data_IF_493001220211
#
_entry.id   IF_493001220211
#
_cell.length_a   1.000
_cell.length_b   1.000
_cell.length_c   1.000
_cell.angle_alpha   90.00
_cell.angle_beta   90.00
_cell.angle_gamma   90.00
#
_symmetry.space_group_name_H-M   'P 1'
#
loop_
_entity.id
_entity.type
_entity.pdbx_description
1 polymer ?
#
# COMPACT_ATOMS: atom_id res chain seq x y z
N UNK A 1 8.54 -16.72 0.86
CA UNK A 1 7.34 -16.45 -0.31
C UNK A 1 6.51 -15.04 0.12
N UNK A 2 5.61 -15.08 -1.10
CA UNK A 2 5.50 -13.52 -1.15
C UNK A 2 4.34 -13.46 -1.51
N UNK A 3 3.17 -12.73 -0.97
CA UNK A 3 1.80 -12.20 -2.05
C UNK A 3 1.91 -10.95 -1.87
N UNK A 4 1.81 -10.22 -3.12
CA UNK A 4 1.81 -8.29 -2.70
C UNK A 4 1.21 -7.57 -3.75
N UNK A 5 0.84 -6.09 -3.35
CA UNK A 5 0.70 -5.51 -4.67
C UNK A 5 1.79 -4.91 -5.66
N UNK A 6 3.47 -4.84 -5.20
CA UNK A 6 4.36 -4.56 -6.01
C UNK A 6 5.29 -5.89 -5.30
N UNK A 7 6.07 -6.38 -6.05
CA UNK A 7 6.84 -7.46 -5.82
C UNK A 7 7.78 -6.84 -5.26
N UNK A 8 8.35 -5.31 -6.03
CA UNK A 8 10.09 -4.84 -5.37
C UNK A 8 9.87 -3.80 -4.69
N UNK A 9 8.20 -3.23 -4.13
CA UNK A 9 8.50 -2.89 -3.05
C UNK A 9 8.72 -2.92 -1.54
N UNK A 10 9.06 -2.06 -0.55
CA UNK A 10 10.08 -1.94 0.40
C UNK A 10 9.65 -3.38 1.62
N UNK A 11 7.85 -3.66 1.61
CA UNK A 11 7.82 -4.88 2.66
C UNK A 11 8.11 -6.20 1.77
N UNK A 12 7.88 -6.57 1.08
CA UNK A 12 8.53 -7.49 -0.06
C UNK A 12 9.86 -7.44 0.05
N UNK A 13 10.35 -6.35 -0.26
CA UNK A 13 11.74 -6.48 -0.59
C UNK A 13 12.81 -6.78 0.39
N UNK A 14 12.31 -6.34 1.63
CA UNK A 14 13.36 -5.82 2.98
C UNK A 14 13.54 -8.15 3.32
N UNK A 15 12.54 -9.03 2.69
CA UNK A 15 12.50 -10.74 3.08
C UNK A 15 13.60 -11.24 2.22
N UNK A 16 14.04 -10.83 0.99
CA UNK A 16 14.77 -11.44 0.06
C UNK A 16 15.72 -10.47 -0.74
N UNK A 17 16.07 -9.77 -0.65
CA UNK A 17 16.63 -7.89 -1.27
C UNK A 17 17.50 -7.48 -0.37
N UNK A 18 18.61 -7.19 -0.52
CA UNK A 18 19.38 -6.14 0.31
C UNK A 18 19.46 -4.78 -1.14
N UNK A 19 19.76 -3.87 -0.11
CA UNK A 19 19.86 -2.66 -1.28
C UNK A 19 20.14 -1.31 -0.28
N UNK A 20 20.66 -0.12 -0.23
CA UNK A 20 20.26 0.78 0.50
C UNK A 20 19.45 1.39 0.64
N UNK A 21 18.64 1.78 -0.23
CA UNK A 21 18.13 2.66 -0.43
C UNK A 21 16.21 1.87 -0.84
N UNK A 22 15.33 1.91 -1.00
CA UNK A 22 13.71 1.45 -1.31
C UNK A 22 13.72 1.61 -2.54
N UNK A 23 13.82 2.63 -2.61
CA UNK A 23 13.41 3.05 -4.23
C UNK A 23 14.34 2.28 -5.06
N UNK A 24 15.43 1.86 -5.09
CA UNK A 24 16.15 0.52 -5.76
C UNK A 24 15.79 -0.06 -6.63
N UNK A 25 14.26 -0.68 -6.74
CA UNK A 25 13.27 -1.54 -7.08
C UNK A 25 13.40 -1.96 -8.28
N UNK A 26 14.54 -1.24 -9.59
CA UNK A 26 15.13 -2.22 -9.91
C UNK A 26 16.27 -3.04 -10.02
N UNK A 27 17.05 -3.21 -8.78
CA UNK A 27 17.96 -3.67 -8.08
C UNK A 27 17.22 -4.73 -7.44
N UNK A 28 16.06 -4.72 -6.70
CA UNK A 28 15.38 -5.60 -6.07
C UNK A 28 14.84 -6.35 -7.07
N UNK A 29 13.94 -5.85 -7.68
CA UNK A 29 13.86 -7.36 -8.75
C UNK A 29 14.68 -7.79 -9.32
N UNK A 30 15.66 -6.80 -9.68
CA UNK A 30 16.73 -8.02 -10.31
C UNK A 30 17.50 -9.32 -9.42
N UNK A 31 17.53 -8.85 -7.71
CA UNK A 31 17.56 -9.75 -7.14
C UNK A 31 16.98 -10.92 -6.85
N UNK A 32 15.21 -10.55 -7.04
CA UNK A 32 14.34 -11.51 -6.78
C UNK A 32 14.41 -12.28 -8.43
N UNK A 33 14.65 -11.61 -9.65
CA UNK A 33 14.29 -12.65 -10.54
C UNK A 33 15.91 -13.45 -11.48
N UNK A 34 17.16 -13.22 -10.80
CA UNK A 34 17.93 -13.83 -11.01
C UNK A 34 18.29 -15.02 -10.05
N UNK A 35 18.53 -16.01 -10.32
CA UNK A 35 19.12 -17.06 -9.65
C UNK A 35 20.75 -17.06 -9.70
N UNK A 36 21.18 -16.49 -8.35
CA UNK A 36 22.50 -17.02 -7.98
C UNK A 36 23.01 -18.62 -7.85
N UNK A 37 23.58 -19.59 -8.47
CA UNK A 37 23.56 -20.55 -8.37
C UNK A 37 23.49 -21.47 -6.86
N UNK A 38 24.24 -20.40 -6.21
CA UNK A 38 24.31 -20.85 -4.32
C UNK A 38 22.85 -20.14 -3.57
N UNK A 39 22.29 -19.01 -4.04
CA UNK A 39 21.48 -18.66 -2.80
C UNK A 39 19.44 -19.17 -3.49
N UNK A 40 19.33 -19.25 -1.96
CA UNK A 40 18.07 -19.73 -2.36
C UNK A 40 16.76 -18.98 -2.57
N UNK A 41 16.24 -19.53 -3.74
CA UNK A 41 15.12 -19.39 -4.76
C UNK A 41 14.23 -19.08 -3.87
N UNK A 42 13.13 -17.91 -3.84
CA UNK A 42 11.75 -18.08 -3.50
C UNK A 42 10.61 -19.11 -4.36
N UNK A 43 10.48 -19.90 -3.88
CA UNK A 43 9.13 -20.96 -4.35
C UNK A 43 8.34 -20.12 -5.39
N UNK A 44 7.44 -19.17 -4.56
CA UNK A 44 6.35 -18.03 -4.89
C UNK A 44 6.17 -16.65 -5.08
N UNK A 45 6.19 -15.98 -5.94
CA UNK A 45 6.07 -14.71 -5.86
C UNK A 45 5.36 -13.66 -6.27
N UNK A 46 4.49 -13.64 -5.88
CA UNK A 46 3.07 -12.72 -6.67
C UNK A 46 2.61 -11.57 -6.42
N UNK A 47 2.67 -11.05 -7.52
CA UNK A 47 2.15 -9.31 -6.83
C UNK A 47 1.80 -8.63 -8.75
N UNK A 48 2.11 -7.45 -8.57
CA UNK A 48 2.38 -5.96 -9.62
C UNK A 48 3.76 -6.01 -10.07
N UNK A 49 4.41 -5.38 -10.31
CA UNK A 49 5.35 -4.54 -10.47
C UNK A 49 6.44 -4.97 -11.82
N UNK A 50 5.39 -5.28 -13.05
CA UNK A 50 5.92 -5.84 -14.32
C UNK A 50 7.17 -4.81 -14.87
N UNK A 51 7.02 -3.25 -14.32
CA UNK A 51 7.89 -2.29 -15.08
C UNK A 51 9.33 -2.74 -14.54
N UNK A 52 9.57 -3.72 -13.47
CA UNK A 52 10.83 -3.30 -13.17
C UNK A 52 11.91 -4.93 -13.34
N UNK A 53 11.16 -5.82 -14.36
CA UNK A 53 11.10 -7.00 -14.90
C UNK A 53 11.12 -6.58 -16.45
N UNK A 54 10.87 -5.71 -17.48
CA UNK A 54 10.79 -5.85 -18.51
C UNK A 54 11.87 -4.28 -19.10
N UNK A 55 12.81 -5.02 -20.12
CA UNK A 55 13.74 -3.80 -20.59
C UNK A 55 13.20 -2.56 -20.74
N UNK A 56 14.29 -1.84 -20.53
CA UNK A 56 13.84 -0.28 -20.74
C UNK A 56 13.26 0.24 -22.38
N UNK A 57 13.24 -0.41 -23.22
CA UNK A 57 12.84 -0.78 -24.98
C UNK A 57 11.26 -0.62 -24.53
N UNK A 58 10.51 -1.68 -23.79
CA UNK A 58 9.49 -1.92 -23.63
C UNK A 58 8.45 -0.59 -22.51
N UNK A 59 7.41 -0.66 -23.20
CA UNK A 59 6.24 0.66 -23.27
C UNK A 59 6.15 0.19 -21.75
N UNK A 60 6.57 1.30 -20.80
CA UNK A 60 5.73 1.30 -18.99
C UNK A 60 6.63 0.99 -18.36
N UNK A 61 8.12 -0.13 -18.77
CA UNK A 61 9.59 0.13 -18.03
C UNK A 61 9.76 1.56 -17.35
N UNK A 62 10.41 0.72 -16.23
CA UNK A 62 11.10 1.59 -15.02
C UNK A 62 12.27 1.19 -15.11
N UNK A 63 13.21 0.30 -15.83
CA UNK A 63 14.27 0.00 -16.05
C UNK A 63 15.45 1.28 -17.08
N UNK A 64 16.21 0.95 -16.48
CA UNK A 64 17.61 1.55 -17.22
C UNK A 64 18.81 0.89 -18.11
N UNK A 65 18.56 -0.23 -18.16
CA UNK A 65 18.77 -1.82 -19.07
C UNK A 65 18.15 -2.39 -19.66
N UNK A 66 18.70 -3.45 -20.07
CA UNK A 66 17.78 -4.32 -21.32
C UNK A 66 17.69 -5.85 -21.16
N UNK A 67 17.63 -5.83 -20.04
CA UNK A 67 17.51 -7.22 -18.65
C UNK A 67 15.89 -7.01 -19.13
N UNK A 68 15.77 -8.46 -20.01
CA UNK A 68 14.04 -8.92 -20.04
C UNK A 68 13.88 -9.94 -19.19
N UNK A 69 13.42 -10.13 -17.81
CA UNK A 69 13.08 -10.95 -17.66
C UNK A 69 11.99 -12.07 -17.97
N UNK A 70 10.68 -10.91 -18.29
CA UNK A 70 10.14 -11.65 -19.05
C UNK A 70 9.72 -12.46 -19.79
N UNK A 71 10.96 -12.55 -21.06
CA UNK A 71 11.26 -13.15 -22.43
C UNK A 71 12.40 -14.17 -21.35
N UNK A 72 12.93 -14.23 -20.49
CA UNK A 72 13.98 -14.90 -20.24
C UNK A 72 13.70 -15.94 -18.65
N UNK A 73 12.70 -15.79 -18.11
CA UNK A 73 12.45 -16.01 -16.49
C UNK A 73 13.16 -17.96 -16.77
N UNK A 74 13.02 -18.55 -17.50
CA UNK A 74 13.30 -20.05 -17.48
C UNK A 74 14.92 -19.88 -17.05
N UNK A 75 15.39 -19.23 -17.80
CA UNK A 75 16.98 -18.61 -18.11
C UNK A 75 17.59 -18.53 -16.63
N UNK A 76 16.46 -17.89 -15.74
CA UNK A 76 16.93 -17.43 -14.97
C UNK A 76 16.32 -18.50 -13.23
N UNK A 77 16.15 -19.37 -14.00
CA UNK A 77 15.70 -20.21 -13.12
C UNK A 77 14.21 -20.88 -12.58
N UNK A 78 13.16 -20.11 -13.38
CA UNK A 78 11.95 -20.03 -12.74
C UNK A 78 11.13 -20.72 -14.05
N UNK A 79 10.31 -21.23 -13.11
CA UNK A 79 9.33 -22.71 -14.17
C UNK A 79 7.95 -22.29 -15.03
N UNK A 80 7.56 -21.16 -14.26
CA UNK A 80 6.67 -20.33 -14.74
C UNK A 80 6.46 -18.82 -14.22
N UNK A 81 5.68 -18.26 -15.86
CA UNK A 81 5.46 -16.90 -15.15
C UNK A 81 3.88 -16.74 -15.42
N UNK A 82 3.02 -16.42 -14.52
CA UNK A 82 2.06 -15.67 -14.71
C UNK A 82 1.66 -14.25 -14.59
N UNK A 83 0.92 -13.47 -16.12
CA UNK A 83 0.92 -12.31 -16.08
C UNK A 83 -0.96 -12.03 -15.81
N UNK A 84 -1.89 -12.88 -15.61
CA UNK A 84 -3.11 -12.77 -15.48
C UNK A 84 -3.59 -13.90 -14.39
N UNK A 85 -4.73 -13.17 -13.67
CA UNK A 85 -5.57 -14.60 -12.79
C UNK A 85 -5.71 -15.72 -13.21
N UNK A 86 -5.71 -16.25 -14.60
CA UNK A 86 -6.43 -17.24 -15.29
C UNK A 86 -4.74 -18.14 -15.65
N UNK A 87 -4.00 -17.53 -15.66
CA UNK A 87 -2.50 -18.40 -15.81
C UNK A 87 -1.92 -18.73 -14.49
N UNK A 88 -2.06 -17.81 -13.17
CA UNK A 88 -2.20 -17.79 -12.01
C UNK A 88 -2.96 -19.06 -11.34
N UNK A 89 -4.30 -18.93 -11.79
CA UNK A 89 -5.16 -20.29 -11.40
C UNK A 89 -4.83 -21.56 -11.56
N UNK A 90 -4.06 -21.78 -12.94
CA UNK A 90 -3.74 -22.84 -13.77
C UNK A 90 -2.66 -23.77 -13.09
N UNK A 91 -1.38 -22.74 -12.22
CA UNK A 91 -0.35 -23.27 -11.90
C UNK A 91 -0.32 -24.66 -10.83
N UNK A 92 0.69 -25.39 -11.45
CA UNK A 92 0.39 -26.69 -10.89
C UNK A 92 2.17 -27.07 -9.69
N UNK A 93 2.16 -27.44 -8.60
CA UNK A 93 3.31 -27.75 -7.75
C UNK A 93 4.46 -28.08 -8.71
N UNK A 94 4.06 -29.06 -9.97
CA UNK A 94 5.18 -29.01 -11.13
C UNK A 94 5.55 -27.68 -11.36
N UNK A 95 5.03 -26.73 -11.46
CA UNK A 95 5.88 -25.23 -11.97
C UNK A 95 6.31 -24.66 -11.31
N UNK A 96 6.69 -24.70 -9.69
CA UNK A 96 7.43 -24.10 -9.32
C UNK A 96 9.15 -24.37 -9.31
N UNK A 97 10.21 -23.08 -9.65
CA UNK A 97 9.42 -21.99 -8.24
C UNK A 97 8.42 -21.02 -9.90
N UNK A 98 7.98 -20.35 -8.97
CA UNK A 98 6.60 -20.10 -9.83
C UNK A 98 6.59 -18.25 -9.47
N UNK A 99 6.72 -17.18 -10.78
CA UNK A 99 6.32 -15.67 -10.17
C UNK A 99 5.50 -15.33 -11.12
N UNK A 100 4.62 -14.27 -10.42
CA UNK A 100 3.09 -13.54 -10.86
C UNK A 100 3.37 -12.11 -10.68
N UNK A 101 3.26 -11.80 -12.06
CA UNK A 101 3.27 -10.40 -12.58
C UNK A 101 2.20 -9.71 -12.94
N UNK A 102 0.95 -9.03 -12.48
CA UNK A 102 -0.42 -8.89 -12.43
C UNK A 102 -0.70 -7.90 -13.30
N UNK A 103 0.28 -6.94 -13.07
CA UNK A 103 0.00 -5.25 -12.78
C UNK A 103 1.30 -4.79 -13.73
N UNK A 104 1.75 -3.68 -14.00
CA UNK A 104 2.58 -2.86 -14.27
C UNK A 104 3.50 -2.30 -13.24
N UNK A 105 2.85 -1.82 -12.20
CA UNK A 105 2.79 -0.93 -11.06
C UNK A 105 2.13 -2.11 -9.59
N UNK A 106 1.39 -1.02 -8.74
CA UNK A 106 0.82 -1.95 -7.94
C UNK A 106 -0.25 -2.58 -8.56
N UNK A 107 -0.83 -3.52 -7.55
CA UNK A 107 -2.40 -3.89 -8.28
C UNK A 107 -3.19 -3.29 -7.91
N UNK A 108 -4.35 -2.72 -8.59
CA UNK A 108 -5.55 -2.22 -8.40
C UNK A 108 -5.75 -2.45 -7.09
N UNK A 109 -7.07 -1.50 -6.81
CA UNK A 109 -7.20 -1.72 -5.24
C UNK A 109 -8.57 -2.01 -5.69
N UNK A 110 -9.24 -2.82 -4.66
CA UNK A 110 -9.95 -3.85 -4.35
C UNK A 110 -11.28 -3.48 -5.09
N UNK A 111 -11.56 -2.51 -4.96
CA UNK A 111 -12.65 -1.90 -5.02
C UNK A 111 -12.85 -1.55 -6.62
N UNK A 112 -12.02 -1.19 -7.33
CA UNK A 112 -11.88 -0.72 -8.37
C UNK A 112 -11.63 -2.29 -8.84
N UNK A 113 -10.98 -3.00 -8.61
CA UNK A 113 -11.66 -4.65 -9.21
C UNK A 113 -12.51 -5.54 -8.98
N UNK A 114 -13.26 -5.31 -7.98
CA UNK A 114 -14.87 -5.71 -7.75
C UNK A 114 -16.18 -4.94 -8.80
N UNK A 115 -15.54 -3.92 -8.94
CA UNK A 115 -16.53 -3.23 -10.02
C UNK A 115 -15.97 -3.51 -11.73
N UNK A 116 -14.90 -4.15 -11.74
CA UNK A 116 -13.98 -4.01 -12.83
C UNK A 116 -13.96 -2.53 -13.69
N UNK A 117 -13.57 -1.56 -13.00
CA UNK A 117 -13.73 -0.31 -13.42
C UNK A 117 -12.62 -0.08 -14.83
N UNK A 118 -11.61 -1.17 -15.38
CA UNK A 118 -11.01 -1.76 -16.21
C UNK A 118 -11.26 -2.80 -16.66
N UNK A 119 -11.40 -3.08 -18.15
CA UNK A 119 -11.27 -4.34 -18.22
C UNK A 119 -10.29 -5.07 -17.99
N UNK A 120 -9.35 -4.25 -17.94
CA UNK A 120 -7.97 -4.83 -17.45
C UNK A 120 -7.83 -5.75 -16.00
N UNK A 121 -8.34 -4.87 -15.14
CA UNK A 121 -8.38 -4.95 -13.60
C UNK A 121 -9.11 -6.26 -13.43
N UNK A 122 -10.16 -6.69 -14.44
CA UNK A 122 -11.06 -7.96 -13.98
C UNK A 122 -9.85 -9.30 -14.55
N UNK A 123 -8.90 -9.17 -15.23
CA UNK A 123 -7.44 -10.06 -15.55
C UNK A 123 -6.45 -10.16 -14.23
N UNK A 124 -6.42 -9.34 -13.02
CA UNK A 124 -5.69 -9.22 -12.04
C UNK A 124 -6.17 -9.85 -10.85
N UNK A 125 -5.52 -10.99 -10.33
CA UNK A 125 -6.20 -12.11 -9.08
C UNK A 125 -6.39 -11.10 -7.89
N UNK A 126 -7.23 -11.74 -6.82
CA UNK A 126 -7.48 -10.99 -5.53
C UNK A 126 -6.25 -11.42 -4.68
N UNK A 127 -6.49 -10.83 -4.18
CA UNK A 127 -5.33 -11.05 -2.87
C UNK A 127 -5.66 -12.26 -2.32
N UNK A 128 -6.97 -12.92 -1.68
CA UNK A 128 -7.67 -13.84 -1.80
C UNK A 128 -6.76 -15.28 -2.55
N UNK A 129 -7.11 -14.87 -3.80
CA UNK A 129 -6.58 -15.71 -4.26
C UNK A 129 -5.23 -16.06 -4.97
N UNK A 130 -4.55 -15.18 -4.57
CA UNK A 130 -2.98 -15.24 -4.49
C UNK A 130 -2.41 -15.87 -3.17
N UNK A 131 -2.99 -15.79 -2.58
CA UNK A 131 -2.89 -16.13 -0.78
C UNK A 131 -3.03 -17.91 -1.48
N UNK A 132 -4.38 -17.97 -1.46
CA UNK A 132 -5.31 -19.46 -1.00
C UNK A 132 -3.81 -20.40 -3.02
N UNK A 133 -3.63 -19.59 -3.48
CA UNK A 133 -2.92 -20.35 -4.97
C UNK A 133 -1.34 -20.88 -4.06
N UNK A 134 -0.86 -19.68 -3.60
CA UNK A 134 0.54 -19.59 -2.89
C UNK A 134 0.22 -20.63 -1.68
N UNK A 135 -0.81 -20.72 -0.67
CA UNK A 135 -0.86 -22.17 -0.23
C UNK A 135 -0.79 -23.18 -0.59
N UNK A 136 -2.00 -23.42 -1.60
CA UNK A 136 -1.82 -24.71 -2.24
C UNK A 136 -0.78 -25.60 -2.92
N UNK A 137 0.01 -24.24 -3.39
CA UNK A 137 1.26 -24.52 -4.10
C UNK A 137 2.33 -24.95 -3.01
N UNK A 138 2.42 -24.56 -2.23
CA UNK A 138 3.39 -24.79 -0.97
C UNK A 138 2.98 -25.89 -0.42
N UNK A 139 1.81 -26.18 0.05
CA UNK A 139 1.46 -27.32 1.01
C UNK A 139 1.43 -28.79 -0.04
N UNK A 140 1.46 -28.49 -1.30
CA UNK A 140 1.67 -29.67 -2.63
C UNK A 140 2.87 -30.09 -2.93
N UNK A 141 3.93 -29.16 -3.03
CA UNK A 141 5.13 -29.30 -2.76
C UNK A 141 6.22 -29.53 -1.55
N UNK A 142 5.62 -29.51 -0.53
CA UNK A 142 6.01 -29.59 0.98
C UNK A 142 5.72 -30.46 2.00
N UNK A 143 4.83 -31.57 1.30
CA UNK A 143 4.11 -32.79 1.72
C UNK A 143 5.06 -33.52 2.97
N UNK A 144 5.65 -33.15 3.43
CA UNK A 144 6.54 -33.94 4.50
C UNK A 144 6.83 -33.10 5.58
N UNK A 145 6.95 -34.33 6.83
CA UNK A 145 6.73 -33.86 8.36
C UNK A 145 8.04 -33.09 8.96
N UNK A 146 8.96 -32.93 8.18
CA UNK A 146 10.38 -32.66 8.79
C UNK A 146 10.41 -31.07 8.41
N UNK A 147 9.74 -30.53 7.30
CA UNK A 147 10.23 -29.31 6.55
C UNK A 147 8.98 -28.36 6.16
N UNK A 148 8.52 -27.22 6.80
CA UNK A 148 7.22 -26.90 6.14
C UNK A 148 7.68 -25.36 5.00
N UNK A 149 6.95 -24.47 5.25
CA UNK A 149 6.97 -23.27 4.19
C UNK A 149 6.83 -22.34 5.43
N UNK A 150 7.03 -20.95 4.72
CA UNK A 150 7.37 -19.43 5.09
C UNK A 150 6.75 -18.78 4.16
N UNK A 151 5.56 -18.33 4.61
CA UNK A 151 4.73 -17.32 3.15
C UNK A 151 4.45 -15.83 4.71
N UNK A 152 4.54 -14.77 3.21
CA UNK A 152 4.45 -13.58 4.34
C UNK A 152 3.10 -12.96 2.89
N UNK A 153 2.01 -12.54 3.59
CA UNK A 153 1.32 -11.86 2.55
C UNK A 153 0.67 -10.50 2.93
N UNK A 154 0.91 -9.50 2.07
CA UNK A 154 0.82 -7.49 2.60
C UNK A 154 -0.35 -7.06 1.54
N UNK A 155 -1.51 -7.08 2.87
CA UNK A 155 -2.67 -5.91 1.84
C UNK A 155 -2.06 -4.67 2.70
N UNK A 156 -1.04 -4.53 0.90
CA UNK A 156 -0.56 -2.75 1.27
C UNK A 156 -1.05 -1.31 0.95
N UNK A 157 -2.36 -2.06 0.11
CA UNK A 157 -3.19 -0.85 -0.37
C UNK A 157 -3.27 -0.18 0.37
N UNK A 158 -3.59 -0.43 2.01
CA UNK A 158 -4.26 0.34 3.22
C UNK A 158 -3.72 1.40 3.15
N UNK A 159 -2.18 1.32 3.72
CA UNK A 159 -1.12 2.36 3.36
C UNK A 159 -1.25 3.42 2.66
N UNK A 160 -1.75 2.91 1.27
CA UNK A 160 -1.91 4.01 -0.10
C UNK A 160 -3.35 4.83 0.53
N UNK A 161 -4.74 4.10 0.71
CA UNK A 161 -5.47 4.38 1.15
C UNK A 161 -5.41 5.69 2.11
N UNK A 162 -4.98 5.49 3.23
CA UNK A 162 -4.51 6.25 4.02
C UNK A 162 -4.03 7.09 4.12
N UNK A 163 -2.95 7.03 3.54
CA UNK A 163 -1.87 8.25 3.06
C UNK A 163 -2.80 9.20 1.40
N UNK A 164 -3.72 9.26 1.34
CA UNK A 164 -4.76 9.91 0.55
C UNK A 164 -6.03 10.26 1.36
N UNK A 165 -5.95 9.86 2.17
CA UNK A 165 -7.09 9.92 3.44
C UNK A 165 -8.75 9.57 2.46
N UNK A 166 -9.01 8.41 2.18
CA UNK A 166 -9.68 7.99 1.17
C UNK A 166 -10.41 6.99 1.32
N UNK A 167 -11.77 7.45 2.78
CA UNK A 167 -12.36 6.61 3.47
C UNK A 167 -13.06 5.39 2.74
N UNK A 168 -13.41 5.61 1.38
CA UNK A 168 -14.09 4.59 0.19
C UNK A 168 -13.29 3.64 0.28
N UNK A 169 -11.96 3.89 -0.39
CA UNK A 169 -10.72 2.93 -0.24
C UNK A 169 -10.56 2.25 0.73
N UNK A 170 -10.56 3.06 1.81
CA UNK A 170 -9.89 2.32 2.84
C UNK A 170 -10.74 0.95 3.55
N UNK A 171 -11.82 1.16 3.39
CA UNK A 171 -13.38 0.73 4.02
C UNK A 171 -13.17 -0.80 3.34
N UNK A 172 -12.39 -0.43 2.07
CA UNK A 172 -12.99 -2.01 0.92
C UNK A 172 -11.28 -2.82 0.87
N UNK A 173 -10.26 -2.39 1.04
CA UNK A 173 -9.23 -2.52 1.14
C UNK A 173 -8.65 -3.49 2.61
N UNK A 174 -9.74 -2.77 3.93
CA UNK A 174 -9.81 -3.57 5.17
C UNK A 174 -10.56 -5.01 4.73
N UNK A 175 -11.95 -5.05 3.97
CA UNK A 175 -12.68 -5.94 3.61
C UNK A 175 -11.68 -6.92 3.34
N UNK A 176 -11.03 -6.70 1.94
CA UNK A 176 -10.26 -7.67 1.53
C UNK A 176 -9.21 -8.09 2.29
N UNK A 177 -9.02 -7.58 3.33
CA UNK A 177 -7.76 -7.94 3.97
C UNK A 177 -8.61 -8.95 4.87
N UNK A 178 -9.46 -8.48 5.74
CA UNK A 178 -11.10 -9.51 6.36
C UNK A 178 -10.85 -10.90 5.10
N UNK A 179 -11.00 -10.82 4.39
CA UNK A 179 -11.38 -12.18 3.71
C UNK A 179 -9.84 -12.99 3.65
N UNK A 180 -8.87 -12.23 3.04
CA UNK A 180 -7.56 -13.13 3.51
C UNK A 180 -7.14 -13.51 4.77
N UNK A 181 -7.57 -13.05 5.61
CA UNK A 181 -7.07 -13.38 7.11
C UNK A 181 -8.28 -14.45 6.89
N UNK A 182 -9.48 -14.38 6.73
CA UNK A 182 -10.51 -15.55 6.61
C UNK A 182 -10.13 -16.87 6.42
N UNK A 183 -9.72 -16.44 5.23
CA UNK A 183 -9.31 -18.07 4.04
C UNK A 183 -7.63 -18.56 4.77
N UNK A 184 -7.00 -17.58 5.34
CA UNK A 184 -5.64 -18.19 5.99
C UNK A 184 -6.00 -19.01 7.66
N UNK A 185 -6.68 -18.27 8.39
CA UNK A 185 -7.31 -18.91 9.55
C UNK A 185 -7.97 -19.93 8.98
N UNK A 186 -9.07 -20.37 8.52
CA UNK A 186 -9.54 -21.87 7.63
C UNK A 186 -8.37 -22.82 7.28
N UNK A 187 -7.38 -21.91 6.36
CA UNK A 187 -6.58 -23.51 6.42
C UNK A 187 -5.82 -23.37 7.56
N UNK A 188 -5.39 -22.72 8.09
CA UNK A 188 -4.31 -23.13 9.76
C UNK A 188 -5.49 -23.92 10.38
N UNK A 189 -6.58 -23.61 10.50
CA UNK A 189 -7.37 -24.57 11.98
C UNK A 189 -7.71 -26.02 10.68
N UNK A 190 -7.82 -26.03 9.60
CA UNK A 190 -7.63 -27.25 8.93
C UNK A 190 -6.90 -28.03 9.27
N UNK A 191 -5.03 -27.43 9.01
CA UNK A 191 -4.16 -28.21 9.06
C UNK A 191 -3.55 -28.32 10.02
N UNK A 192 -4.13 -27.66 11.14
CA UNK A 192 -3.73 -28.22 12.36
C UNK A 192 -1.75 -28.03 13.12
N UNK A 193 -1.19 -27.56 11.94
CA UNK A 193 0.36 -27.22 12.29
C UNK A 193 0.72 -25.94 11.59
N UNK A 194 0.23 -25.10 11.29
CA UNK A 194 -0.19 -23.63 10.85
C UNK A 194 0.06 -22.46 11.96
N UNK A 195 1.67 -21.71 11.93
CA UNK A 195 1.02 -20.76 12.83
C UNK A 195 1.02 -19.63 11.86
N UNK A 196 -0.21 -18.74 12.14
CA UNK A 196 -0.76 -17.13 11.71
C UNK A 196 -0.09 -16.49 12.67
N UNK A 197 0.62 -15.18 12.21
CA UNK A 197 1.18 -14.06 12.60
C UNK A 197 0.55 -12.80 11.94
N UNK A 198 -0.33 -12.16 12.09
CA UNK A 198 -0.82 -11.04 11.53
C UNK A 198 -0.88 -9.58 12.01
N UNK A 199 0.16 -8.62 11.56
CA UNK A 199 0.38 -7.14 12.40
C UNK A 199 0.25 -6.27 11.21
N UNK A 200 0.60 -5.08 10.97
CA UNK A 200 0.29 -4.19 10.42
C UNK A 200 2.54 -3.48 10.51
N UNK A 201 2.75 -2.80 10.13
CA UNK A 201 3.78 -2.40 10.06
C UNK A 201 4.10 -0.77 10.58
N UNK A 202 3.13 -0.32 10.01
CA UNK A 202 2.41 1.02 10.75
C UNK A 202 1.16 1.49 11.04
N UNK A 203 0.76 2.71 11.71
CA UNK A 203 -0.43 2.86 11.46
C UNK A 203 -0.39 4.41 10.21
N UNK A 204 -1.15 4.86 9.33
CA UNK A 204 -0.79 5.39 8.51
C UNK A 204 -2.66 6.90 8.34
N UNK A 205 -2.04 8.32 8.27
CA UNK A 205 -3.20 8.88 8.14
C UNK A 205 -3.87 9.44 9.50
N UNK A 206 -3.35 8.74 10.85
CA UNK A 206 -4.36 9.13 12.06
C UNK A 206 -5.38 8.74 11.97
N UNK A 207 -5.97 7.90 11.32
CA UNK A 207 -7.82 7.79 11.13
C UNK A 207 -8.57 7.56 12.37
N UNK A 208 -9.69 8.10 12.13
CA UNK A 208 -10.92 8.17 13.51
C UNK A 208 -11.52 7.69 12.74
N UNK A 209 -12.98 6.86 13.17
CA UNK A 209 -13.86 6.48 12.93
C UNK A 209 -15.28 7.57 14.05
N UNK A 210 -15.06 8.94 13.67
CA UNK A 210 -15.83 9.83 14.18
C UNK A 210 -15.51 10.66 13.74
N UNK A 211 -15.79 11.56 13.60
CA UNK A 211 -14.99 13.49 13.11
C UNK A 211 -16.07 14.26 13.90
N UNK A 212 -15.62 14.90 15.48
CA UNK A 212 -16.00 16.27 15.88
C UNK A 212 -16.58 17.37 15.05
N UNK A 213 -18.10 17.06 14.80
CA UNK A 213 -18.76 18.39 14.07
C UNK A 213 -19.32 19.20 14.75
N UNK A 214 -19.58 21.12 14.84
CA UNK A 214 -20.69 21.53 15.98
C UNK A 214 -21.71 21.53 14.50
N UNK A 215 -22.87 21.51 14.65
CA UNK A 215 -23.88 21.43 13.72
C UNK A 215 -25.05 22.25 14.18
N UNK A 216 -26.35 22.97 13.72
CA UNK A 216 -27.29 22.99 13.72
C UNK A 216 -28.58 21.89 13.72
N UNK A 217 -29.47 22.05 14.75
CA UNK A 217 -30.18 20.46 14.63
C UNK A 217 -30.60 20.28 13.42
N UNK A 218 -31.21 21.20 12.72
CA UNK A 218 -32.05 20.54 11.41
C UNK A 218 -31.03 20.33 10.32
N UNK A 219 -29.58 20.28 10.33
CA UNK A 219 -28.46 19.72 9.45
C UNK A 219 -28.55 18.43 10.11
N UNK A 220 -28.81 17.96 10.75
CA UNK A 220 -28.72 16.97 11.95
C UNK A 220 -29.08 15.49 10.49
N UNK A 221 -30.07 15.48 9.95
CA UNK A 221 -30.47 14.95 9.11
C UNK A 221 -29.72 14.87 7.69
N UNK A 222 -29.18 16.02 7.20
CA UNK A 222 -29.08 15.68 5.95
C UNK A 222 -27.22 14.70 6.46
N UNK A 223 -26.82 14.26 7.49
CA UNK A 223 -25.66 13.59 7.90
C UNK A 223 -26.10 12.64 8.22
N UNK A 224 -27.29 11.81 8.57
CA UNK A 224 -28.10 10.98 8.82
C UNK A 224 -28.29 9.97 7.54
N UNK A 225 -28.44 11.09 6.58
CA UNK A 225 -29.09 10.53 5.20
C UNK A 225 -27.52 10.76 4.51
N UNK A 226 -26.41 10.45 4.84
CA UNK A 226 -25.14 10.38 3.75
C UNK A 226 -24.87 11.77 2.71
N UNK A 227 -25.59 13.19 3.03
CA UNK A 227 -25.21 14.64 2.40
C UNK A 227 -24.02 14.93 3.33
N UNK A 228 -23.44 15.93 2.54
CA UNK A 228 -22.73 16.82 2.95
C UNK A 228 -23.15 18.40 3.90
N UNK A 229 -22.54 18.92 4.70
CA UNK A 229 -22.99 19.83 5.48
C UNK A 229 -23.84 21.42 4.43
N UNK A 230 -24.50 22.09 4.63
CA UNK A 230 -25.38 22.73 3.92
C UNK A 230 -24.09 24.59 3.95
N UNK A 231 -23.36 24.37 5.11
CA UNK A 231 -22.37 25.74 5.07
C UNK A 231 -21.08 25.54 5.73
N UNK A 232 -20.40 26.27 4.12
CA UNK A 232 -18.48 25.51 4.59
C UNK A 232 -17.93 26.95 4.86
N UNK A 233 -16.96 27.22 5.10
CA UNK A 233 -16.00 28.38 5.27
C UNK A 233 -14.76 28.02 4.64
N UNK A 234 -14.60 28.87 3.62
CA UNK A 234 -13.48 28.69 1.80
C UNK A 234 -12.36 29.18 3.41
N UNK A 235 -12.07 29.92 4.45
CA UNK A 235 -11.27 30.30 4.46
C UNK A 235 -10.42 28.88 5.14
N UNK A 236 -9.11 28.75 4.20
CA UNK A 236 -8.28 28.00 4.06
C UNK A 236 -7.21 28.96 4.86
N UNK A 237 -7.06 28.52 6.35
CA UNK A 237 -5.98 29.53 7.36
C UNK A 237 -4.34 28.89 6.42
N UNK A 238 -4.06 29.95 6.03
CA UNK A 238 -2.55 29.84 6.03
C UNK A 238 -2.12 30.01 7.32
N UNK A 239 -1.65 28.64 7.75
CA UNK A 239 -0.79 29.12 8.79
C UNK A 239 -1.12 27.91 10.01
N UNK A 240 -2.41 27.23 10.32
CA UNK A 240 -2.80 25.91 11.06
C UNK A 240 -2.53 25.10 10.70
N UNK A 241 -2.36 23.80 11.61
CA UNK A 241 -2.34 22.95 10.79
C UNK A 241 -4.45 22.12 10.81
N UNK A 242 -4.44 22.54 10.01
CA UNK A 242 -5.91 22.81 9.64
C UNK A 242 -5.66 21.78 8.20
N UNK A 243 -5.80 20.37 8.34
CA UNK A 243 -6.34 19.31 7.01
C UNK A 243 -7.41 19.17 6.86
N UNK A 244 -8.63 20.02 7.24
CA UNK A 244 -10.00 20.14 6.76
C UNK A 244 -10.00 21.45 6.00
N UNK A 245 -10.39 22.06 5.12
CA UNK A 245 -10.90 22.48 4.25
C UNK A 245 -12.10 23.02 4.18
N UNK A 246 -13.24 22.15 4.58
CA UNK A 246 -14.59 22.08 4.87
C UNK A 246 -15.30 22.67 5.72
N UNK A 247 -14.60 22.76 6.71
CA UNK A 247 -14.81 23.30 8.15
C UNK A 247 -15.10 24.68 8.17
N UNK A 248 -16.20 25.26 8.70
CA UNK A 248 -16.27 26.92 9.20
C UNK A 248 -15.26 27.06 10.10
N UNK A 249 -14.56 28.09 10.16
CA UNK A 249 -13.85 28.13 11.27
C UNK A 249 -14.59 28.25 12.50
N UNK A 250 -14.85 27.51 13.46
CA UNK A 250 -15.30 28.07 14.89
C UNK A 250 -15.11 29.34 15.37
N UNK A 251 -15.78 30.20 15.56
CA UNK A 251 -15.78 31.44 15.61
C UNK A 251 -16.72 31.25 17.00
N UNK A 252 -15.94 30.95 18.23
CA UNK A 252 -17.01 31.10 19.48
C UNK A 252 -18.69 30.15 19.65
N UNK A 253 -18.43 29.22 18.90
CA UNK A 253 -19.65 28.34 18.32
C UNK A 253 -20.21 27.25 20.20
N UNK A 254 -18.94 27.20 20.70
CA UNK A 254 -19.21 25.91 21.98
C UNK A 254 -20.29 26.24 22.36
N UNK A 255 -21.04 27.39 22.81
CA UNK A 255 -22.00 27.18 23.91
C UNK A 255 -23.38 28.19 23.40
N UNK A 256 -23.71 28.13 21.99
CA UNK A 256 -24.80 28.43 21.58
C UNK A 256 -25.95 27.59 21.24
N UNK A 257 -27.32 28.13 21.80
CA UNK A 257 -28.59 27.36 21.80
C UNK A 257 -28.79 26.84 20.34
N UNK A 258 -29.07 25.87 20.24
CA UNK A 258 -29.34 25.48 18.76
C UNK A 258 -28.61 24.36 17.88
N UNK A 259 -27.06 24.12 18.66
CA UNK A 259 -25.76 23.07 18.22
C UNK A 259 -25.82 22.19 18.82
N UNK A 260 -25.30 21.05 18.30
CA UNK A 260 -24.93 20.01 18.82
C UNK A 260 -23.48 19.00 18.46
N UNK A 261 -22.64 19.17 19.13
CA UNK A 261 -21.65 18.52 19.28
C UNK A 261 -22.12 17.23 19.06
N UNK A 262 -21.19 16.92 17.86
CA UNK A 262 -21.43 14.67 17.20
C UNK A 262 -19.94 14.68 17.03
N UNK A 263 -19.83 13.35 17.33
CA UNK A 263 -18.89 12.76 17.37
C UNK A 263 -19.56 10.97 16.88
N UNK A 264 -19.81 11.03 15.78
CA UNK A 264 -20.07 10.29 15.37
C UNK A 264 -19.72 9.55 14.00
N UNK A 265 -19.95 8.53 13.48
CA UNK A 265 -19.30 7.56 12.04
C UNK A 265 -20.66 7.55 11.42
N UNK A 266 -20.76 7.93 9.90
CA UNK A 266 -21.94 7.72 9.40
C UNK A 266 -21.42 6.56 7.99
N UNK A 267 -20.79 5.20 8.07
CA UNK A 267 -20.34 4.56 6.70
C UNK A 267 -21.77 4.15 5.93
N UNK A 268 -22.60 4.84 5.98
CA UNK A 268 -23.52 4.22 4.88
C UNK A 268 -23.48 5.07 3.53
N UNK A 269 -22.57 6.34 4.09
CA UNK A 269 -21.80 7.32 2.98
C UNK A 269 -21.26 7.13 1.88
N UNK A 270 -20.21 5.75 2.39
CA UNK A 270 -19.42 5.21 1.47
C UNK A 270 -19.75 3.65 0.71
N UNK A 271 -21.12 3.32 1.22
CA UNK A 271 -21.72 2.34 0.52
C UNK A 271 -21.83 2.20 -0.79
N UNK A 272 -22.12 3.16 -1.87
CA UNK A 272 -22.57 3.67 -2.87
C UNK A 272 -21.19 3.72 -3.75
N UNK A 273 -20.63 3.75 -3.28
CA UNK A 273 -19.43 3.92 -4.23
C UNK A 273 -18.97 2.98 -4.65
N UNK A 274 -18.24 3.14 -6.53
CA UNK A 274 -17.78 1.94 -7.16
C UNK A 274 -16.72 2.22 -7.54
N UNK A 275 -15.90 3.03 -7.14
CA UNK A 275 -14.69 3.60 -7.66
C UNK A 275 -13.80 4.49 -6.46
N UNK A 276 -12.35 4.20 -6.46
CA UNK A 276 -11.60 4.95 -5.20
C UNK A 276 -11.48 6.45 -5.92
N UNK A 277 -11.21 7.55 -5.40
CA UNK A 277 -10.52 8.83 -5.47
C UNK A 277 -9.80 8.86 -6.51
N UNK A 278 -8.35 8.04 -6.07
CA UNK A 278 -7.25 7.31 -7.30
C UNK A 278 -7.80 7.01 -8.83
N UNK A 279 -8.80 6.11 -8.42
CA UNK A 279 -9.39 5.51 -10.02
C UNK A 279 -10.34 6.87 -10.59
N UNK A 280 -10.98 7.74 -9.75
CA UNK A 280 -11.84 8.74 -10.35
C UNK A 280 -10.90 9.84 -11.01
N UNK A 281 -10.04 10.06 -10.00
CA UNK A 281 -8.81 11.46 -10.90
C UNK A 281 -8.23 10.68 -12.05
N UNK A 282 -7.49 9.54 -11.96
CA UNK A 282 -6.78 8.54 -13.37
C UNK A 282 -8.02 8.30 -14.25
N UNK A 283 -8.99 7.90 -14.34
CA UNK A 283 -9.87 8.07 -15.28
C UNK A 283 -9.92 9.97 -15.89
N UNK A 284 -10.20 10.57 -15.42
CA UNK A 284 -9.98 12.03 -15.87
C UNK A 284 -8.79 12.29 -16.54
N UNK A 285 -7.43 11.92 -16.30
CA UNK A 285 -6.35 12.28 -16.76
C UNK A 285 -6.24 11.26 -18.02
N UNK A 286 -6.76 9.81 -17.88
CA UNK A 286 -6.70 9.10 -19.64
C UNK A 286 -7.44 10.19 -20.77
N UNK A 287 -8.34 10.67 -20.29
CA UNK A 287 -9.61 10.94 -21.52
C UNK A 287 -8.86 12.53 -21.85
N UNK A 288 -8.31 13.17 -21.15
CA UNK A 288 -8.05 14.88 -21.40
C UNK A 288 -7.16 15.35 -20.80
N UNK A 289 -6.42 16.75 -22.10
CA UNK A 289 -5.56 17.94 -21.24
C UNK A 289 -6.19 19.09 -20.78
N UNK A 290 -7.62 18.85 -20.81
CA UNK A 290 -7.98 19.34 -19.69
C UNK A 290 -8.97 19.61 -19.10
N UNK A 291 -9.93 19.00 -17.80
CA UNK A 291 -10.90 18.66 -17.33
C UNK A 291 -12.14 19.68 -17.20
N UNK A 292 -13.23 19.61 -18.06
CA UNK A 292 -13.98 20.71 -17.60
C UNK A 292 -15.24 20.17 -16.81
N UNK A 293 -15.43 21.02 -15.35
CA UNK A 293 -15.65 21.06 -14.20
C UNK A 293 -17.31 20.41 -13.79
N UNK A 294 -18.12 20.09 -15.36
CA UNK A 294 -18.96 19.89 -14.98
C UNK A 294 -18.42 18.05 -15.76
N UNK A 295 -17.45 17.76 -15.80
CA UNK A 295 -17.01 16.74 -16.26
C UNK A 295 -16.73 15.80 -15.31
N UNK A 296 -15.68 16.37 -14.33
CA UNK A 296 -15.17 15.86 -12.78
C UNK A 296 -16.53 15.67 -11.94
N UNK A 297 -17.66 16.63 -11.95
CA UNK A 297 -18.75 16.82 -10.93
C UNK A 297 -19.49 14.97 -11.27
N UNK A 298 -19.88 15.04 -12.61
CA UNK A 298 -20.25 13.81 -12.90
C UNK A 298 -19.76 12.44 -12.95
N UNK A 299 -18.31 12.49 -12.97
CA UNK A 299 -17.32 11.71 -12.61
C UNK A 299 -17.34 11.34 -10.93
N UNK A 300 -17.33 12.29 -10.75
CA UNK A 300 -17.37 12.06 -9.09
C UNK A 300 -18.73 11.64 -8.40
N UNK A 301 -19.73 11.89 -8.92
CA UNK A 301 -21.12 11.95 -8.32
C UNK A 301 -21.12 10.36 -8.82
N UNK A 302 -20.80 9.77 -10.38
CA UNK A 302 -21.10 8.31 -10.81
C UNK A 302 -20.13 7.46 -9.99
N UNK A 303 -19.14 7.66 -9.46
CA UNK A 303 -17.72 7.13 -9.06
C UNK A 303 -18.50 6.44 -7.63
N UNK A 304 -18.89 8.02 -6.78
CA UNK A 304 -19.32 7.84 -5.43
C UNK A 304 -20.50 7.18 -4.99
N UNK A 305 -21.62 7.25 -5.82
CA UNK A 305 -22.94 7.23 -6.20
C UNK A 305 -23.44 8.00 -5.31
N UNK A 306 -23.01 9.63 -5.61
CA UNK A 306 -23.78 10.60 -4.58
C UNK A 306 -24.37 11.64 -5.78
N UNK A 307 -24.74 12.57 -5.18
CA UNK A 307 -25.24 14.01 -5.94
C UNK A 307 -24.38 14.83 -4.91
N UNK A 308 -23.77 15.80 -5.80
CA UNK A 308 -22.64 16.95 -5.10
C UNK A 308 -24.20 17.98 -4.53
N UNK A 309 -23.80 18.47 -3.69
CA UNK A 309 -24.22 20.17 -3.47
C UNK A 309 -23.37 20.92 -4.25
N UNK A 310 -24.03 22.43 -4.41
CA UNK A 310 -23.74 23.28 -5.07
C UNK A 310 -22.52 23.57 -4.41
N UNK A 311 -21.76 23.52 -3.16
CA UNK A 311 -21.10 24.08 -2.50
C UNK A 311 -19.67 23.17 -2.46
N UNK A 312 -19.77 21.87 -2.33
CA UNK A 312 -18.83 20.89 -3.52
C UNK A 312 -18.38 20.53 -4.43
N UNK A 313 -19.52 21.51 -5.31
CA UNK A 313 -19.14 21.71 -6.80
C UNK A 313 -18.19 22.62 -6.87
N UNK A 314 -18.53 23.60 -5.97
CA UNK A 314 -17.73 24.98 -6.27
C UNK A 314 -16.09 24.36 -5.23
N UNK A 315 -16.13 23.88 -4.66
CA UNK A 315 -15.21 23.17 -4.03
C UNK A 315 -14.04 22.08 -5.07
N UNK A 316 -14.61 21.41 -5.82
CA UNK A 316 -13.95 20.67 -7.11
C UNK A 316 -13.39 21.51 -8.12
N UNK A 317 -14.28 22.89 -8.25
CA UNK A 317 -13.61 24.02 -8.93
C UNK A 317 -12.59 24.13 -8.78
N UNK A 318 -12.44 24.83 -7.28
CA UNK A 318 -11.44 24.90 -6.93
C UNK A 318 -10.14 23.88 -6.06
N UNK A 319 -10.23 22.95 -6.24
CA UNK A 319 -9.63 21.42 -6.56
C UNK A 319 -8.97 21.81 -8.11
N UNK A 320 -9.31 21.59 -9.26
CA UNK A 320 -8.97 21.91 -10.65
C UNK A 320 -8.25 22.54 -10.62
N UNK A 321 -8.42 23.83 -10.15
CA UNK A 321 -7.58 25.67 -10.32
C UNK A 321 -5.99 25.15 -9.63
N UNK A 322 -5.92 24.38 -8.26
CA UNK A 322 -5.16 24.05 -7.48
C UNK A 322 -4.03 22.84 -8.00
N UNK A 323 -4.87 21.72 -8.74
CA UNK A 323 -3.74 20.60 -9.08
C UNK A 323 -2.72 21.23 -10.19
N UNK A 324 -1.98 20.64 -10.42
CA UNK A 324 -0.91 21.10 -11.35
C UNK A 324 -0.99 20.40 -12.49
N UNK A 325 -1.66 18.98 -12.45
CA UNK A 325 -2.18 18.09 -13.19
C UNK A 325 -3.31 18.58 -14.53
N UNK A 326 -4.22 19.39 -13.70
CA UNK A 326 -5.01 19.65 -14.39
C UNK A 326 -5.46 21.59 -14.73
N UNK A 327 -4.50 22.26 -14.10
CA UNK A 327 -4.09 23.64 -14.33
C UNK A 327 -2.67 24.20 -14.82
N UNK A 328 -2.48 25.23 -15.07
CA UNK A 328 -1.49 26.17 -15.23
C UNK A 328 -1.04 26.48 -14.22
N UNK A 329 -0.31 26.19 -13.32
CA UNK A 329 -0.02 27.21 -12.24
C UNK A 329 1.54 26.81 -11.93
N UNK A 330 2.17 28.06 -11.58
CA UNK A 330 3.60 28.74 -11.30
C UNK A 330 3.97 29.02 -10.27
N UNK A 331 3.51 28.06 -8.96
CA UNK A 331 4.08 28.29 -7.26
C UNK A 331 3.99 27.65 -6.59
N UNK A 332 5.14 27.12 -5.98
CA UNK A 332 5.47 26.34 -4.88
C UNK A 332 4.66 26.11 -3.80
N UNK A 333 3.53 25.13 -3.70
CA UNK A 333 3.02 25.02 -2.68
C UNK A 333 3.42 23.55 -1.66
N UNK A 334 4.09 23.97 -0.49
CA UNK A 334 5.09 23.33 0.44
C UNK A 334 4.06 22.53 1.44
N UNK A 335 2.74 22.28 1.42
CA UNK A 335 1.76 21.30 2.30
C UNK A 335 0.97 20.45 1.11
N UNK A 336 1.53 19.70 0.15
CA UNK A 336 0.37 18.43 -0.23
C UNK A 336 1.83 17.01 -0.83
N UNK A 337 1.28 15.94 0.10
CA UNK A 337 2.33 14.95 0.15
C UNK A 337 3.05 14.29 -1.24
N UNK A 338 3.97 13.56 -0.99
CA UNK A 338 3.95 13.00 -3.07
C UNK A 338 3.95 11.77 -2.94
N UNK A 339 2.78 11.21 -2.85
CA UNK A 339 2.23 10.17 -2.58
C UNK A 339 0.79 10.29 -3.60
N UNK A 340 0.40 11.79 -3.47
CA UNK A 340 -1.17 11.50 -4.26
C UNK A 340 -1.54 12.60 -4.92
N UNK A 341 -1.79 12.82 -6.09
CA UNK A 341 -2.32 14.07 -6.38
C UNK A 341 -3.25 14.91 -5.79
N UNK A 342 -2.97 16.46 -5.38
CA UNK A 342 -4.31 17.15 -5.14
C UNK A 342 -5.58 17.08 -5.32
N UNK A 343 -6.11 16.40 -6.32
CA UNK A 343 -7.31 16.25 -6.79
C UNK A 343 -7.66 15.24 -6.00
N UNK A 344 -6.68 13.91 -5.80
CA UNK A 344 -7.46 13.03 -5.11
C UNK A 344 -7.79 13.25 -3.50
N UNK A 345 -6.93 13.51 -2.96
CA UNK A 345 -7.37 14.62 -1.65
C UNK A 345 -8.24 14.92 -1.42
N UNK A 346 -8.77 16.26 -2.63
CA UNK A 346 -10.09 16.64 -2.76
C UNK A 346 -10.98 15.86 -2.56
N UNK A 347 -11.26 15.19 -3.42
CA UNK A 347 -12.30 14.00 -3.71
C UNK A 347 -12.82 13.56 -2.98
N UNK A 348 -11.77 12.77 -1.95
CA UNK A 348 -11.61 12.00 -0.71
C UNK A 348 -12.23 12.74 0.32
N UNK A 349 -12.03 14.11 -0.01
CA UNK A 349 -12.42 14.79 1.33
C UNK A 349 -13.94 15.02 1.65
N UNK A 350 -14.57 14.91 0.43
CA UNK A 350 -15.95 14.80 0.06
C UNK A 350 -16.38 13.60 1.22
N UNK A 351 -16.32 12.41 0.58
CA UNK A 351 -16.32 11.25 1.12
C UNK A 351 -15.96 11.20 2.53
N UNK A 352 -14.72 12.19 3.37
CA UNK A 352 -14.63 11.85 4.77
C UNK A 352 -15.59 12.86 5.71
N UNK A 353 -15.82 13.82 4.86
CA UNK A 353 -17.24 14.93 5.09
C UNK A 353 -18.36 14.15 5.43
N UNK A 354 -19.16 13.37 4.17
CA UNK A 354 -20.02 12.85 4.73
C UNK A 354 -19.61 11.68 5.36
N UNK A 355 -19.12 11.18 5.27
CA UNK A 355 -18.98 9.95 6.77
C UNK A 355 -18.33 10.22 7.95
N UNK A 356 -18.22 11.46 8.21
CA UNK A 356 -17.56 11.71 9.44
C UNK A 356 -16.16 10.87 9.20
N UNK A 357 -15.29 10.76 8.63
CA UNK A 357 -14.15 9.84 8.70
C UNK A 357 -13.34 11.15 9.92
N UNK A 358 -12.14 11.00 10.40
CA UNK A 358 -11.10 11.54 10.67
C UNK A 358 -9.93 11.68 10.07
N UNK A 359 -9.33 12.28 9.88
CA UNK A 359 -7.66 12.13 9.63
C UNK A 359 -6.56 13.27 9.90
N UNK A 360 -5.79 13.03 10.87
CA UNK A 360 -4.66 13.74 11.08
C UNK A 360 -3.50 14.06 10.63
N UNK A 361 -2.90 13.12 9.57
CA UNK A 361 -1.55 13.21 8.77
C UNK A 361 -1.87 12.80 7.69
N UNK A 362 -1.53 12.87 6.56
CA UNK A 362 -1.17 11.94 5.13
C UNK A 362 0.15 11.21 5.44
N UNK A 363 0.69 10.92 6.49
CA UNK A 363 1.57 9.87 6.77
C UNK A 363 1.45 9.36 7.37
N UNK A 364 2.56 8.34 7.95
CA UNK A 364 2.22 7.43 9.13
C UNK A 364 2.85 8.40 10.50
N UNK A 365 1.88 7.26 11.29
CA UNK A 365 1.87 7.99 12.82
C UNK A 365 2.60 6.95 13.70
N UNK A 366 2.95 7.06 14.89
CA UNK A 366 4.17 6.02 15.82
C UNK A 366 2.96 5.88 16.85
N UNK A 367 1.76 5.18 16.50
CA UNK A 367 1.09 4.42 16.88
C UNK A 367 1.38 3.31 17.08
N UNK A 368 1.50 2.44 18.47
CA UNK A 368 1.48 1.02 18.80
C UNK A 368 0.33 -0.08 17.87
N UNK A 369 0.79 -0.85 17.37
CA UNK A 369 0.06 -1.60 16.24
C UNK A 369 -0.54 -2.69 17.13
N UNK A 370 -1.55 -3.37 16.96
CA UNK A 370 -1.80 -4.81 17.13
C UNK A 370 -1.31 -5.65 16.41
N UNK A 371 -1.09 -6.48 17.41
CA UNK A 371 -0.63 -7.72 16.98
C UNK A 371 -1.39 -9.46 17.37
N UNK A 372 -2.12 -9.86 16.01
CA UNK A 372 -2.95 -10.79 16.01
C UNK A 372 -2.25 -11.87 15.88
N UNK A 373 -3.06 -13.40 16.26
CA UNK A 373 -1.57 -14.67 16.36
C UNK A 373 -2.89 -15.69 16.29
N UNK A 374 -3.12 -16.77 15.80
CA UNK A 374 -3.50 -17.66 15.44
C UNK A 374 -3.11 -19.02 15.58
N UNK A 375 -3.29 -20.22 15.89
CA UNK A 375 -2.99 -21.78 15.89
C UNK A 375 -3.81 -22.41 16.42
N UNK A 376 -3.68 -23.98 15.85
CA UNK A 376 -5.10 -24.23 16.49
C UNK A 376 -5.12 -25.47 17.04
N UNK A 377 -5.54 -26.20 17.99
CA UNK A 377 -5.34 -27.41 18.95
C UNK A 377 -6.35 -28.29 18.51
N UNK A 378 -5.55 -29.61 18.59
CA UNK A 378 -6.49 -31.28 18.38
C UNK A 378 -6.86 -31.40 19.83
N UNK A 379 -8.45 -31.18 19.93
CA UNK A 379 -9.40 -31.90 21.02
C UNK A 379 -9.13 -31.38 22.53
N UNK A 380 -9.83 -31.02 23.44
CA UNK A 380 -10.32 -31.23 24.99
C UNK A 380 -9.72 -30.20 25.77
N UNK A 381 -10.83 -29.78 26.11
CA UNK A 381 -11.28 -28.17 27.60
C UNK A 381 -10.99 -26.57 27.16
N UNK A 382 -11.54 -25.94 27.61
CA UNK A 382 -11.84 -24.96 27.73
C UNK A 382 -10.75 -24.06 28.50
N UNK A 383 -10.11 -22.69 28.16
CA UNK A 383 -9.90 -21.62 28.48
C UNK A 383 -8.43 -22.28 28.57
N UNK A 384 -8.00 -21.42 27.74
CA UNK A 384 -6.50 -21.07 26.81
C UNK A 384 -6.52 -21.96 25.95
N UNK A 385 -7.28 -21.17 24.89
CA UNK A 385 -6.67 -21.37 23.33
C UNK A 385 -5.74 -20.43 22.92
N UNK A 386 -5.01 -21.28 22.45
CA UNK A 386 -3.27 -21.26 21.72
C UNK A 386 -2.31 -22.01 21.18
N UNK A 387 -2.06 -22.59 19.60
CA UNK A 387 -1.47 -23.85 19.43
C UNK A 387 0.05 -23.58 19.96
N UNK A 388 1.13 -24.39 19.58
CA UNK A 388 2.22 -24.36 20.07
C UNK A 388 3.04 -22.92 19.49
N UNK A 389 3.71 -22.19 20.47
CA UNK A 389 3.89 -20.51 20.13
C UNK A 389 3.94 -19.75 19.66
N UNK A 390 2.28 -19.80 19.58
CA UNK A 390 0.97 -18.40 19.88
C UNK A 390 1.12 -17.89 21.51
N UNK A 391 1.69 -18.56 22.50
CA UNK A 391 1.39 -17.72 23.70
C UNK A 391 2.97 -16.63 23.65
N UNK A 392 4.18 -16.67 22.65
CA UNK A 392 5.04 -16.11 22.41
C UNK A 392 5.03 -14.63 22.06
N UNK A 393 3.98 -14.59 21.30
CA UNK A 393 3.33 -13.20 20.33
C UNK A 393 2.24 -12.74 21.64
N UNK A 394 1.83 -13.00 22.80
CA UNK A 394 1.36 -12.69 23.99
C UNK A 394 1.90 -11.01 24.51
N UNK A 395 1.54 -10.25 24.67
CA UNK A 395 2.04 -8.89 25.56
C UNK A 395 2.65 -8.20 24.30
N UNK A 396 3.92 -7.04 24.75
CA UNK A 396 4.01 -5.71 24.37
C UNK A 396 5.51 -6.03 23.66
N UNK A 397 5.63 -6.48 22.41
CA UNK A 397 6.73 -6.69 21.58
C UNK A 397 7.33 -5.16 20.97
N UNK A 398 8.24 -4.94 20.20
CA UNK A 398 9.02 -4.18 19.37
C UNK A 398 8.93 -5.30 17.96
N UNK A 399 8.60 -4.67 16.79
CA UNK A 399 9.01 -5.19 15.58
C UNK A 399 10.24 -5.84 15.58
N UNK A 400 11.43 -5.69 15.99
CA UNK A 400 12.54 -6.43 16.23
C UNK A 400 12.33 -7.51 16.93
N UNK A 401 11.65 -8.03 17.82
CA UNK A 401 11.55 -9.00 18.90
C UNK A 401 10.34 -9.91 18.36
N UNK A 402 9.34 -9.46 17.27
CA UNK A 402 8.50 -10.13 16.35
C UNK A 402 9.84 -11.15 15.41
N UNK A 403 10.63 -10.42 15.26
CA UNK A 403 11.47 -10.91 13.57
C UNK A 403 12.48 -12.01 13.95
N UNK A 404 12.61 -11.95 15.39
CA UNK A 404 13.45 -12.73 16.43
C UNK A 404 12.87 -14.34 16.55
N UNK A 405 11.46 -14.09 17.40
CA UNK A 405 10.87 -14.77 17.34
C UNK A 405 10.40 -15.64 16.13
N UNK A 406 10.08 -15.13 15.37
CA UNK A 406 9.76 -15.92 14.04
C UNK A 406 11.33 -17.04 13.59
N UNK A 407 12.55 -16.21 13.32
CA UNK A 407 13.62 -16.83 13.26
C UNK A 407 13.47 -17.94 14.14
N UNK A 408 13.28 -17.94 15.51
CA UNK A 408 13.66 -19.05 16.36
C UNK A 408 12.54 -19.98 16.00
N UNK A 409 11.29 -19.76 15.88
CA UNK A 409 10.24 -20.73 15.60
C UNK A 409 10.27 -21.57 14.01
N UNK A 410 11.26 -20.62 13.24
CA UNK A 410 11.91 -20.84 12.01
C UNK A 410 12.88 -22.20 12.13
N UNK A 411 13.41 -22.02 13.26
CA UNK A 411 14.85 -22.71 13.21
C UNK A 411 15.55 -21.99 12.92
N UNK A 412 16.12 -20.97 11.84
CA UNK A 412 16.89 -20.29 11.19
C UNK A 412 17.81 -19.51 11.83
N UNK A 413 18.64 -19.92 12.05
CA UNK A 413 20.13 -18.82 12.66
C UNK A 413 20.10 -17.68 12.57
N UNK A 414 20.22 -16.54 13.18
CA UNK A 414 20.16 -15.39 12.78
C UNK A 414 21.50 -14.53 11.89
N UNK A 415 22.25 -16.12 11.80
CA UNK A 415 23.46 -15.90 11.61
C UNK A 415 23.90 -16.09 9.93
N UNK A 416 22.62 -16.96 9.32
CA UNK A 416 22.46 -17.54 7.92
C UNK A 416 21.83 -16.57 7.63
N UNK A 417 20.69 -15.81 8.06
CA UNK A 417 20.55 -14.52 7.36
C UNK A 417 21.11 -13.39 7.04
N UNK A 418 22.33 -13.53 7.72
CA UNK A 418 23.65 -11.95 7.49
C UNK A 418 24.27 -12.54 6.49
N UNK A 419 24.56 -13.36 5.90
CA UNK A 419 25.82 -14.25 5.12
C UNK A 419 25.57 -14.47 3.99
N UNK A 420 25.14 -12.82 3.56
CA UNK A 420 25.98 -12.24 1.80
C UNK A 420 27.37 -11.78 2.45
N UNK A 421 28.60 -12.82 2.51
CA UNK A 421 29.80 -12.88 2.62
C UNK A 421 30.03 -12.20 1.75
N UNK A 422 29.64 -12.08 0.59
CA UNK A 422 29.83 -10.94 -0.40
C UNK A 422 29.32 -9.38 -0.02
N UNK A 423 28.31 -9.28 0.64
CA UNK A 423 27.88 -7.40 0.99
C UNK A 423 28.46 -7.45 2.17
N UNK A 424 28.76 -8.14 3.21
CA UNK A 424 29.75 -8.05 4.21
C UNK A 424 31.36 -7.54 3.29
N UNK A 425 32.28 -7.88 2.60
CA UNK A 425 33.34 -8.61 1.55
C UNK A 425 33.14 -6.97 1.27
N UNK A 426 32.07 -6.57 0.52
CA UNK A 426 32.20 -5.02 0.08
C UNK A 426 32.33 -3.76 1.13
N UNK A 427 31.50 -4.42 2.27
CA UNK A 427 31.51 -3.59 3.14
C UNK A 427 33.05 -2.84 4.21
N UNK A 428 33.64 -3.77 4.59
CA UNK A 428 34.62 -4.81 4.82
C UNK A 428 35.97 -3.58 4.46
N UNK A 429 36.12 -4.40 3.02
CA UNK A 429 37.10 -4.34 2.32
C UNK A 429 37.04 -2.37 1.68
N UNK A 430 35.84 -1.81 2.09
CA UNK A 430 35.77 -0.32 1.26
C UNK A 430 35.55 -0.07 0.06
N UNK A 431 34.97 -1.03 -0.74
CA UNK A 431 35.05 -1.38 -2.26
C UNK A 431 34.29 -0.37 -3.26
N UNK A 432 33.70 0.71 -2.66
CA UNK A 432 32.91 1.81 -3.36
C UNK A 432 34.03 1.87 -3.69
N UNK A 433 33.27 2.08 -5.52
CA UNK A 433 34.14 2.68 -6.45
C UNK A 433 33.17 4.19 -6.80
N UNK A 434 33.55 5.11 -6.14
CA UNK A 434 32.64 6.78 -6.32
C UNK A 434 32.86 6.56 -7.74
N UNK A 435 32.07 6.67 -8.92
CA UNK A 435 31.59 6.80 -9.89
C UNK A 435 32.44 8.09 -9.97
N UNK A 436 33.17 8.42 -11.07
CA UNK A 436 33.04 10.34 -11.18
C UNK A 436 32.39 10.27 -12.38
N UNK A 437 31.03 9.93 -12.23
CA UNK A 437 30.21 10.90 -13.11
C UNK A 437 29.92 12.18 -13.17
N UNK A 438 30.68 12.85 -14.39
CA UNK A 438 30.58 13.74 -14.98
C UNK A 438 29.16 14.79 -14.97
N UNK A 439 28.15 13.73 -15.43
CA UNK A 439 27.36 13.58 -15.83
C UNK A 439 26.05 13.95 -14.46
N UNK A 440 25.63 14.63 -14.35
CA UNK A 440 23.96 15.25 -13.14
C UNK A 440 23.10 13.95 -13.10
N UNK A 441 23.12 13.38 -11.91
CA UNK A 441 22.18 12.11 -11.59
C UNK A 441 21.16 12.80 -11.39
N UNK A 442 19.98 12.67 -12.02
CA UNK A 442 19.09 13.00 -12.41
C UNK A 442 18.03 12.57 -11.17
N UNK A 443 18.38 12.88 -10.37
CA UNK A 443 17.62 12.79 -8.54
C UNK A 443 18.22 13.98 -8.07
N UNK A 444 17.29 15.04 -8.41
CA UNK A 444 17.59 16.19 -7.77
C UNK A 444 17.24 15.74 -5.98
N UNK A 445 18.00 15.83 -5.53
CA UNK A 445 17.68 15.90 -3.94
C UNK A 445 17.47 17.41 -3.84
N UNK A 446 16.40 17.93 -3.87
CA UNK A 446 16.02 19.47 -3.39
C UNK A 446 16.39 19.51 -2.30
N UNK A 447 17.18 20.24 -1.90
CA UNK A 447 16.86 21.53 -0.63
C UNK A 447 17.88 22.72 -1.16
N UNK A 448 16.84 23.53 -1.51
CA UNK A 448 17.06 24.71 -1.81
C UNK A 448 17.09 25.51 -0.23
N UNK A 449 18.11 26.02 0.13
CA UNK A 449 18.16 26.75 1.45
C UNK A 449 18.75 25.83 2.75
N UNK A 450 19.20 25.09 3.17
CA UNK A 450 19.93 24.60 4.14
C UNK A 450 21.15 24.81 4.00
N UNK A 451 21.76 25.83 4.67
CA UNK A 451 23.58 25.69 4.89
C UNK A 451 23.77 25.06 5.98
N UNK A 452 24.15 23.80 6.22
CA UNK A 452 24.37 22.58 7.08
C UNK A 452 25.76 23.50 7.18
N UNK A 453 26.35 23.43 8.54
CA UNK A 453 27.46 23.90 8.74
C UNK A 453 28.31 22.47 8.99
N UNK A 454 29.98 22.84 8.30
CA UNK A 454 30.90 21.61 7.81
C UNK A 454 31.05 20.71 9.10
N UNK A 455 30.43 19.68 8.65
CA UNK A 455 30.62 18.10 9.65
C UNK A 455 30.02 16.68 9.13
N UNK A 456 30.22 16.41 7.41
CA UNK A 456 30.82 14.95 7.00
C UNK A 456 28.60 13.98 6.89
N UNK A 457 28.22 14.84 5.96
CA UNK A 457 27.89 13.74 5.11
C UNK A 457 28.37 13.57 3.76
N UNK A 458 28.81 12.62 3.21
CA UNK A 458 29.92 12.58 2.19
C UNK A 458 28.84 12.24 0.86
N UNK A 459 29.13 12.50 -0.19
CA UNK A 459 28.30 12.39 -0.99
C UNK A 459 27.82 10.75 -1.43
N UNK A 460 27.08 10.57 -1.96
CA UNK A 460 25.94 9.73 -2.37
C UNK A 460 27.15 8.38 -2.46
N UNK A 461 27.26 6.91 -2.08
CA UNK A 461 27.43 5.98 -2.34
C UNK A 461 26.65 5.63 -3.65
N UNK A 462 26.93 4.95 -4.82
CA UNK A 462 26.62 4.32 -5.63
C UNK A 462 27.03 3.18 -5.64
N UNK A 463 26.57 2.07 -5.86
CA UNK A 463 26.92 0.77 -5.94
C UNK A 463 26.75 0.06 -7.26
N UNK A 464 28.01 0.34 -8.18
CA UNK A 464 28.33 -0.77 -9.18
C UNK A 464 28.36 -2.05 -8.86
N UNK A 465 27.18 -2.40 -9.33
CA UNK A 465 27.28 -4.18 -9.69
C UNK A 465 27.86 -4.29 -10.84
N UNK A 466 29.44 -4.94 -11.07
CA UNK A 466 30.20 -4.60 -12.11
C UNK A 466 29.37 -5.89 -13.34
N UNK A 467 29.71 -5.52 -14.65
CA UNK A 467 30.13 -5.63 -16.20
C UNK A 467 28.53 -6.55 -16.47
#
# INVERSE_FOLDING_TARGET
MYVYIRITHATPGSFYAHVLIREWENLIGHQLGMKNKDETMVDVAFGGGLQHFIPQTESGSKRHDNWDFKSDYKEYGWNSLSLNRTALMDLGSDDLPAIGLFSMSHLPYYLDRLTNANDEYSEVPSLVEMSDRAIHLLDSKYDHPEQGWFLMIEASRIDMCEHSNDPVCLVNEMAEMNDVLQSVFEYAENDGNTLVVALADHETGGVAMGRGISVQADQLVDYQAGMSPRQFSTVAHQGSFDYDVLIPPLPNLVDSIGYSYMYNWYPDALKNATHTSEYIVSSLLATKQSVPINTLVDTVESGFGISCSANETSFLESMLHRDPLFGNFTTNNPYFNYWSPVMVHGISLIMSSRSLTGWTTHGHTGLSIYLSYFATLFILFCLLSCGVGAELFAGQHTNEGIGRLLSTLLQVSDLQATETQHLQDIYVKKNFTICDNTDPLPYYLYNKNVTYPEGNLLTGYCVTAYQ
#
